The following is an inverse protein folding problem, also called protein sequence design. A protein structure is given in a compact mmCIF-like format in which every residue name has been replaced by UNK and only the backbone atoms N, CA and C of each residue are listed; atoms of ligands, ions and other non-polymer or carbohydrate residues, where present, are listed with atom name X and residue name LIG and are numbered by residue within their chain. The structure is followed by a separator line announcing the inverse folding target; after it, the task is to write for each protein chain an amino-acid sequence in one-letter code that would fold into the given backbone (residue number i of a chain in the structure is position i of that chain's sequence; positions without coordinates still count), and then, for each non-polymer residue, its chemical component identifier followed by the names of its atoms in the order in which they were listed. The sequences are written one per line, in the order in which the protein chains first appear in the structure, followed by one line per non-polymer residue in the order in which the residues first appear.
data_IF_338267751102
#
_entry.id   IF_338267751102
#
_cell.length_a   1.000
_cell.length_b   1.000
_cell.length_c   1.000
_cell.angle_alpha   90.00
_cell.angle_beta   90.00
_cell.angle_gamma   90.00
#
_symmetry.space_group_name_H-M   'P 1'
#
loop_
_entity.id
_entity.type
_entity.pdbx_description
1 polymer ?
#
# COMPACT_ATOMS: atom_id res chain seq x y z
N UNK A 1 32.72 -41.00 -0.46
CA UNK A 1 32.38 -40.86 0.97
C UNK A 1 32.10 -39.79 1.73
N UNK A 2 30.90 -39.66 2.22
CA UNK A 2 30.26 -38.69 2.69
C UNK A 2 30.55 -38.25 3.96
N UNK A 3 30.98 -37.31 4.57
CA UNK A 3 31.42 -36.88 5.78
C UNK A 3 29.80 -35.79 6.14
N UNK A 4 29.73 -36.10 7.65
CA UNK A 4 28.71 -35.94 8.25
C UNK A 4 29.67 -35.56 9.40
N UNK A 5 29.54 -34.39 9.65
CA UNK A 5 30.20 -33.97 11.12
C UNK A 5 29.17 -34.02 12.34
N UNK A 6 29.37 -34.66 13.36
CA UNK A 6 28.65 -34.87 14.70
C UNK A 6 27.86 -33.74 15.43
N UNK A 7 26.79 -33.28 15.37
CA UNK A 7 26.60 -32.58 16.79
C UNK A 7 26.73 -32.91 18.06
N UNK A 8 27.66 -32.48 18.85
CA UNK A 8 27.89 -32.09 20.16
C UNK A 8 26.87 -31.03 20.74
N UNK A 9 26.28 -31.41 21.23
CA UNK A 9 25.08 -30.56 22.51
C UNK A 9 26.33 -30.36 24.03
N UNK A 10 26.55 -29.20 24.71
CA UNK A 10 26.43 -29.33 25.97
C UNK A 10 25.22 -29.73 26.67
N UNK A 11 25.03 -30.13 27.46
CA UNK A 11 23.78 -29.96 28.29
C UNK A 11 24.42 -29.29 29.47
N UNK A 12 24.38 -28.37 29.83
CA UNK A 12 23.81 -27.57 31.17
C UNK A 12 22.41 -26.89 31.52
N UNK A 13 22.53 -27.76 32.80
CA UNK A 13 21.11 -27.69 33.09
C UNK A 13 21.05 -26.54 34.50
N UNK A 14 19.44 -26.57 34.88
CA UNK A 14 18.99 -25.37 35.93
C UNK A 14 19.19 -24.32 36.18
N UNK A 15 18.20 -23.49 36.65
CA UNK A 15 17.92 -22.27 37.08
C UNK A 15 16.55 -21.91 37.17
N UNK A 16 15.69 -22.84 37.74
CA UNK A 16 14.21 -22.17 38.67
C UNK A 16 14.80 -21.07 39.05
N UNK A 17 14.11 -19.42 39.32
CA UNK A 17 13.75 -18.88 40.03
C UNK A 17 12.68 -18.17 40.02
N UNK A 18 12.12 -18.52 40.57
CA UNK A 18 10.56 -17.72 40.92
C UNK A 18 11.43 -16.30 41.25
N UNK A 19 11.25 -15.16 40.37
CA UNK A 19 10.93 -13.66 41.31
C UNK A 19 10.21 -12.51 40.04
N UNK A 20 9.33 -12.68 41.29
CA UNK A 20 8.13 -11.45 40.92
C UNK A 20 8.47 -10.85 40.37
N UNK A 21 8.15 -10.27 38.91
CA UNK A 21 8.38 -8.73 38.18
C UNK A 21 6.95 -8.21 37.67
N UNK A 22 6.35 -7.91 38.61
CA UNK A 22 5.21 -6.56 38.10
C UNK A 22 6.00 -5.72 37.60
N UNK A 23 5.52 -5.89 36.36
CA UNK A 23 5.70 -4.57 35.38
C UNK A 23 4.83 -3.76 34.76
N UNK A 24 4.41 -2.66 34.97
CA UNK A 24 3.42 -2.16 35.08
C UNK A 24 2.80 -2.31 33.28
N UNK A 25 1.85 -3.36 33.41
CA UNK A 25 1.21 -3.14 31.90
C UNK A 25 0.60 -1.91 31.42
N UNK A 26 1.82 -0.77 31.13
CA UNK A 26 1.35 0.15 30.06
C UNK A 26 1.52 -0.10 29.21
N UNK A 27 0.61 -0.93 28.43
CA UNK A 27 0.44 -1.57 26.94
C UNK A 27 -0.98 -0.47 26.58
N UNK A 28 -0.24 0.84 26.39
CA UNK A 28 -1.05 1.77 25.72
C UNK A 28 -1.91 1.00 24.20
N UNK A 29 -2.99 1.43 24.82
CA UNK A 29 -4.14 1.05 22.90
C UNK A 29 -3.77 2.49 22.08
N UNK A 30 -2.19 1.47 21.76
CA UNK A 30 -2.11 2.00 20.06
C UNK A 30 -2.87 0.98 19.31
N UNK A 31 -3.92 0.33 19.24
CA UNK A 31 -4.48 -0.15 17.91
C UNK A 31 -4.11 0.60 16.97
N UNK A 32 -3.42 -0.83 16.73
CA UNK A 32 -2.55 0.06 14.67
C UNK A 32 -3.72 -0.08 13.93
N UNK A 33 -3.29 1.28 13.52
CA UNK A 33 -4.49 1.83 12.38
C UNK A 33 -5.33 0.90 11.68
N UNK A 34 -6.17 0.37 11.43
CA UNK A 34 -6.43 -1.06 10.51
C UNK A 34 -6.18 -0.35 9.21
N UNK A 35 -5.21 -1.75 8.95
CA UNK A 35 -4.53 -1.76 7.62
C UNK A 35 -5.61 -1.15 6.37
N UNK A 36 -6.57 -0.77 6.55
CA UNK A 36 -7.58 -0.90 5.35
C UNK A 36 -7.47 1.37 5.26
N UNK A 37 -7.31 2.11 6.94
CA UNK A 37 -7.07 3.37 6.98
C UNK A 37 -5.79 4.23 6.29
N UNK A 38 -4.76 3.21 6.07
CA UNK A 38 -3.49 3.35 5.55
C UNK A 38 -3.86 3.89 3.90
N UNK A 39 -4.50 3.39 3.46
CA UNK A 39 -4.26 3.24 2.08
C UNK A 39 -5.17 4.47 1.58
N UNK A 40 -6.23 4.30 1.84
CA UNK A 40 -7.53 5.56 1.87
C UNK A 40 -6.96 7.05 2.11
N UNK A 41 -6.43 7.24 2.98
CA UNK A 41 -5.45 8.66 3.43
C UNK A 41 -4.24 8.58 2.53
N UNK A 42 -3.61 8.04 2.03
CA UNK A 42 -2.36 8.50 1.05
C UNK A 42 -3.44 8.43 -0.39
N UNK A 43 -4.49 7.75 -0.38
CA UNK A 43 -5.47 8.33 -2.02
C UNK A 43 -5.75 9.80 -1.93
N UNK A 44 -6.32 9.84 -0.56
CA UNK A 44 -6.77 11.55 -0.19
C UNK A 44 -5.43 12.71 -0.89
N UNK A 45 -4.65 11.87 -0.55
CA UNK A 45 -3.30 13.41 -0.20
C UNK A 45 -2.84 13.15 -1.66
N UNK A 46 -3.17 12.30 -2.51
CA UNK A 46 -2.30 12.07 -3.68
C UNK A 46 -2.61 13.17 -4.74
N UNK A 47 -1.38 13.70 -5.43
CA UNK A 47 -1.83 14.74 -6.80
C UNK A 47 -2.63 14.46 -7.75
N UNK A 48 -3.27 15.02 -8.55
CA UNK A 48 -4.10 14.75 -9.57
C UNK A 48 -3.84 13.26 -10.65
N UNK A 49 -2.63 13.99 -11.11
CA UNK A 49 -2.06 12.60 -11.91
C UNK A 49 -1.69 11.55 -11.19
N UNK A 50 -1.09 11.83 -9.86
CA UNK A 50 -1.26 10.51 -9.23
C UNK A 50 -2.35 9.13 -9.55
N UNK A 51 -3.55 10.06 -8.96
CA UNK A 51 -4.73 9.47 -8.76
C UNK A 51 -5.54 8.74 -10.15
N UNK A 52 -5.13 9.61 -10.82
CA UNK A 52 -5.06 9.09 -12.33
C UNK A 52 -4.55 7.67 -12.75
N UNK A 53 -3.34 7.84 -12.16
CA UNK A 53 -2.59 6.30 -12.42
C UNK A 53 -3.11 5.49 -11.46
N UNK A 54 -3.46 5.86 -9.80
CA UNK A 54 -4.66 5.13 -9.27
C UNK A 54 -5.80 4.35 -10.07
N UNK A 55 -6.26 4.50 -10.75
CA UNK A 55 -7.53 4.72 -11.57
C UNK A 55 -6.80 3.62 -12.70
N UNK A 56 -5.91 4.03 -13.59
CA UNK A 56 -5.38 3.08 -14.38
C UNK A 56 -4.90 1.82 -13.61
N UNK A 57 -4.03 1.82 -12.53
CA UNK A 57 -4.20 0.39 -11.65
C UNK A 57 -5.28 -0.16 -11.49
N UNK A 58 -6.50 0.26 -11.22
CA UNK A 58 -7.91 -0.43 -10.65
C UNK A 58 -8.34 -0.47 -11.82
N UNK A 59 -8.76 -0.13 -12.99
CA UNK A 59 -9.01 -0.82 -14.26
C UNK A 59 -7.97 -2.11 -14.49
N UNK A 60 -6.77 -1.99 -14.94
CA UNK A 60 -5.82 -2.86 -15.38
C UNK A 60 -5.97 -3.83 -14.98
N UNK A 61 -6.05 -3.72 -13.02
CA UNK A 61 -6.34 -4.84 -12.10
C UNK A 61 -7.57 -5.63 -11.84
N UNK A 62 -8.59 -5.43 -12.83
CA UNK A 62 -10.07 -5.53 -12.56
C UNK A 62 -10.59 -5.06 -11.43
N UNK A 63 -10.14 -4.26 -10.95
CA UNK A 63 -10.55 -3.77 -9.61
C UNK A 63 -11.47 -2.76 -9.60
N UNK A 64 -12.01 -2.34 -10.80
CA UNK A 64 -12.63 -1.12 -11.03
C UNK A 64 -13.47 -1.81 -12.55
N UNK A 65 -14.53 -1.32 -12.73
CA UNK A 65 -15.61 -1.84 -13.70
C UNK A 65 -15.01 -0.45 -14.66
N UNK A 66 -14.47 -0.84 -16.19
CA UNK A 66 -14.21 -0.16 -17.04
C UNK A 66 -14.68 0.50 -17.63
N UNK A 67 -15.70 0.25 -17.67
CA UNK A 67 -16.71 1.17 -18.53
C UNK A 67 -17.24 2.72 -17.94
N UNK A 68 -17.43 2.15 -16.17
CA UNK A 68 -17.65 3.45 -15.61
C UNK A 68 -16.42 4.40 -15.11
N UNK A 69 -15.02 3.59 -15.33
CA UNK A 69 -14.17 4.74 -14.30
C UNK A 69 -13.36 4.97 -15.43
N UNK A 70 -13.17 4.37 -16.50
CA UNK A 70 -12.51 5.05 -18.01
C UNK A 70 -13.03 6.37 -18.07
N UNK A 71 -13.93 6.91 -18.12
CA UNK A 71 -14.46 8.59 -18.30
C UNK A 71 -13.62 9.36 -17.06
N UNK A 72 -13.43 9.03 -16.02
CA UNK A 72 -13.17 9.86 -15.00
C UNK A 72 -11.50 9.41 -14.94
N UNK A 73 -11.06 8.48 -15.75
CA UNK A 73 -9.31 8.49 -15.67
C UNK A 73 -9.31 9.25 -16.47
N UNK A 74 -9.97 9.19 -17.90
CA UNK A 74 -10.02 10.46 -19.25
C UNK A 74 -9.65 12.02 -18.70
N UNK A 75 -10.78 11.94 -18.08
CA UNK A 75 -11.01 13.84 -17.28
C UNK A 75 -9.96 13.96 -16.66
N UNK A 76 -9.15 12.94 -15.56
CA UNK A 76 -7.99 13.32 -15.15
C UNK A 76 -6.80 13.62 -15.39
N UNK A 77 -6.96 12.67 -16.21
CA UNK A 77 -5.70 12.97 -17.42
C UNK A 77 -5.55 14.06 -18.09
N UNK A 78 -6.61 14.63 -18.48
CA UNK A 78 -6.94 16.14 -19.20
C UNK A 78 -6.41 17.04 -18.17
N UNK A 79 -7.19 16.82 -16.89
CA UNK A 79 -6.85 18.25 -16.03
C UNK A 79 -5.73 18.15 -15.43
N UNK A 80 -4.79 17.30 -15.39
CA UNK A 80 -3.71 17.14 -14.33
C UNK A 80 -2.85 17.28 -15.03
N UNK A 81 -2.66 16.89 -16.49
CA UNK A 81 -1.47 16.47 -17.11
C UNK A 81 -0.79 15.17 -16.98
N UNK A 82 -1.25 14.20 -16.78
CA UNK A 82 -1.03 13.03 -16.23
C UNK A 82 -0.52 12.17 -17.27
N UNK A 83 -0.99 12.43 -18.27
CA UNK A 83 -0.13 12.20 -19.79
C UNK A 83 0.26 13.04 -20.69
N UNK A 84 1.07 13.70 -20.49
CA UNK A 84 1.75 14.98 -21.01
C UNK A 84 2.24 15.08 -22.58
N UNK A 85 1.97 15.93 -23.24
CA UNK A 85 1.99 15.82 -24.98
C UNK A 85 3.13 15.73 -25.18
N UNK A 86 4.37 15.89 -24.49
CA UNK A 86 5.47 16.29 -24.39
C UNK A 86 6.34 15.07 -24.37
N UNK A 87 5.76 13.92 -24.20
CA UNK A 87 6.22 12.60 -24.27
C UNK A 87 7.13 12.12 -22.81
N UNK A 88 7.29 13.23 -22.53
CA UNK A 88 8.63 13.50 -21.24
C UNK A 88 8.04 12.32 -20.34
N UNK A 89 6.67 11.89 -19.90
CA UNK A 89 5.99 11.25 -19.22
C UNK A 89 5.75 12.03 -17.58
N UNK A 90 4.61 11.88 -17.20
CA UNK A 90 3.78 12.48 -15.75
C UNK A 90 5.03 11.05 -14.38
N UNK A 91 5.50 11.33 -13.76
CA UNK A 91 5.93 10.87 -13.02
C UNK A 91 5.12 10.19 -11.70
N UNK A 92 4.12 11.29 -11.61
CA UNK A 92 3.44 10.52 -10.72
C UNK A 92 2.23 10.13 -10.72
N UNK A 93 1.80 10.00 -12.14
CA UNK A 93 1.19 9.08 -12.64
C UNK A 93 1.57 7.67 -13.12
N UNK A 94 2.58 7.61 -13.30
CA UNK A 94 3.26 6.14 -13.33
C UNK A 94 3.39 5.63 -12.25
N UNK A 95 3.93 6.40 -11.10
CA UNK A 95 3.90 5.87 -9.64
C UNK A 95 2.46 5.50 -9.10
N UNK A 96 1.36 5.92 -9.29
CA UNK A 96 -0.20 5.45 -9.49
C UNK A 96 -0.53 4.20 -9.89
N UNK A 97 0.30 4.68 -11.84
CA UNK A 97 -0.10 2.97 -12.43
C UNK A 97 0.20 1.88 -11.71
N UNK A 98 1.41 1.70 -11.20
CA UNK A 98 2.45 0.92 -10.47
C UNK A 98 1.53 0.54 -8.94
N UNK A 99 0.66 1.53 -8.77
CA UNK A 99 0.26 0.75 -7.30
C UNK A 99 0.72 1.51 -6.24
N UNK A 100 2.06 2.05 -6.67
CA UNK A 100 2.64 2.99 -5.32
C UNK A 100 1.84 4.09 -4.56
N UNK A 101 1.81 3.73 -3.23
CA UNK A 101 0.64 4.60 -2.40
C UNK A 101 1.53 5.75 -1.82
N UNK A 102 2.94 5.85 -1.68
CA UNK A 102 3.68 7.19 -1.18
C UNK A 102 5.10 6.87 -1.70
N UNK A 103 5.40 7.67 -2.91
CA UNK A 103 6.72 7.43 -4.00
C UNK A 103 7.89 8.31 -2.63
N UNK A 104 8.98 8.18 -2.84
CA UNK A 104 10.60 8.68 -2.29
C UNK A 104 11.23 8.08 -1.07
N UNK A 105 10.97 7.08 -0.81
CA UNK A 105 11.50 6.02 0.13
C UNK A 105 11.72 4.58 -0.26
N UNK A 106 13.19 3.34 0.47
CA UNK A 106 12.67 2.21 0.39
C UNK A 106 11.55 1.66 0.57
N UNK A 107 10.76 0.86 -0.22
CA UNK A 107 10.13 0.12 0.60
C UNK A 107 8.45 1.05 0.77
N UNK A 108 8.24 2.27 -0.38
CA UNK A 108 7.22 2.77 -0.20
C UNK A 108 6.09 1.48 0.05
N UNK A 109 5.06 1.92 0.55
CA UNK A 109 4.17 0.88 0.62
C UNK A 109 2.85 1.09 -0.83
N UNK A 110 2.54 -0.03 -0.89
CA UNK A 110 2.01 -0.75 -2.29
C UNK A 110 0.84 -0.49 -2.20
N UNK A 111 -0.54 -0.98 -3.31
CA UNK A 111 -1.85 -1.16 -2.85
C UNK A 111 -1.65 -3.12 -3.51
N UNK A 112 -0.47 -3.12 -3.58
CA UNK A 112 -0.27 -4.68 -3.70
C UNK A 112 -0.17 -5.45 -2.23
N UNK A 113 0.57 -4.57 -1.73
CA UNK A 113 1.00 -5.06 -0.44
C UNK A 113 -0.21 -5.62 0.48
N UNK A 114 -2.03 -5.05 0.00
CA UNK A 114 -2.97 -5.52 0.78
C UNK A 114 -3.59 -6.29 0.17
N UNK A 115 -4.63 -7.18 0.83
CA UNK A 115 -5.24 -8.41 0.68
C UNK A 115 -6.47 -7.82 -0.28
N UNK A 116 -7.47 -8.42 -0.72
CA UNK A 116 -8.22 -8.11 -2.55
C UNK A 116 -9.18 -7.37 -1.83
N UNK A 117 -10.10 -7.65 -1.01
CA UNK A 117 -10.78 -6.84 -0.07
C UNK A 117 -10.36 -5.53 0.07
N UNK A 118 -8.84 -4.99 0.47
CA UNK A 118 -8.89 -3.52 1.10
C UNK A 118 -7.99 -2.84 -0.31
N UNK A 119 -7.74 -3.85 -1.18
CA UNK A 119 -7.36 -3.31 -2.34
C UNK A 119 -8.87 -2.81 -3.12
N UNK A 120 -9.75 -3.70 -2.96
CA UNK A 120 -11.43 -2.72 -3.87
C UNK A 120 -11.95 -1.89 -3.23
N UNK A 121 -11.76 -1.66 -1.61
CA UNK A 121 -11.87 -0.25 -0.83
C UNK A 121 -11.26 0.40 -1.28
N UNK A 122 -9.49 0.38 -1.64
CA UNK A 122 -8.73 1.81 -2.04
C UNK A 122 -9.58 1.95 -3.75
N UNK A 123 -9.65 1.24 -3.95
CA UNK A 123 -10.18 1.48 -5.50
C UNK A 123 -11.27 1.88 -5.89
N UNK A 124 -12.01 1.63 -4.90
CA UNK A 124 -13.52 2.46 -4.11
C UNK A 124 -13.53 3.96 -4.05
N UNK A 125 -12.20 3.89 -3.02
CA UNK A 125 -11.81 5.46 -2.70
C UNK A 125 -11.74 6.32 -3.70
N UNK A 126 -10.36 5.84 -4.67
CA UNK A 126 -9.99 6.41 -5.82
C UNK A 126 -11.21 6.90 -7.03
N UNK A 127 -12.21 6.05 -7.51
CA UNK A 127 -13.23 6.45 -8.13
C UNK A 127 -13.76 7.29 -7.51
N UNK A 128 -14.08 7.25 -6.22
CA UNK A 128 -15.19 8.23 -5.33
C UNK A 128 -14.54 9.63 -5.92
N UNK A 129 -12.48 9.71 -5.52
CA UNK A 129 -12.41 11.27 -5.45
C UNK A 129 -12.23 11.69 -6.55
N UNK A 130 -12.32 10.62 -7.60
CA UNK A 130 -12.13 10.88 -9.13
C UNK A 130 -13.34 11.43 -9.64
N UNK A 131 -14.80 10.87 -8.93
CA UNK A 131 -16.20 11.67 -9.33
C UNK A 131 -16.22 12.94 -8.97
N UNK A 132 -15.52 13.22 -7.91
CA UNK A 132 -15.71 14.85 -7.24
C UNK A 132 -14.90 16.07 -7.51
N UNK A 133 -14.16 15.78 -8.89
CA UNK A 133 -13.33 16.90 -9.51
C UNK A 133 -11.55 16.44 -8.77
N UNK A 134 -10.50 16.06 -9.07
CA UNK A 134 -9.40 16.82 -9.02
C UNK A 134 -8.81 18.38 -8.26
#
# INVERSE_FOLDING_TARGET
MSYRPIITLPVMTIGLMLAGGGLPAMARDMAAPPATAIPQAMIDAAPGARLAGYLNFCIGNGLADHAGATPLLDTLIHNTGAVPADERGNMDYAYGTAGVLQPGTHGSPRMTDFDIPARRDACAQAIRKAGMGA
#
